data_IF_519061631812
#
_entry.id   IF_519061631812
#
_cell.length_a   1.000
_cell.length_b   1.000
_cell.length_c   1.000
_cell.angle_alpha   90.00
_cell.angle_beta   90.00
_cell.angle_gamma   90.00
#
_symmetry.space_group_name_H-M   'P 1'
#
loop_
_entity.id
_entity.type
_entity.pdbx_description
1 polymer ?
#
# COMPACT_ATOMS: atom_id res chain seq x y z
N UNK A 1 22.34 9.38 -2.79
CA UNK A 1 20.70 8.72 -2.67
C UNK A 1 20.48 7.21 -1.73
N UNK A 2 19.08 7.56 -0.86
CA UNK A 2 18.86 6.08 -0.47
C UNK A 2 17.50 5.57 -0.87
N UNK A 3 16.91 4.90 -0.99
CA UNK A 3 15.35 4.47 -1.18
C UNK A 3 15.27 4.32 0.10
N UNK A 4 13.58 4.48 0.61
CA UNK A 4 12.92 4.48 1.79
C UNK A 4 11.60 3.55 1.26
N UNK A 5 11.47 2.78 1.36
CA UNK A 5 10.45 1.80 0.84
C UNK A 5 10.31 0.53 2.02
N UNK A 6 8.99 -0.43 1.18
CA UNK A 6 8.79 -1.26 2.34
C UNK A 6 9.53 -2.85 1.77
N UNK A 7 9.89 -2.40 0.32
CA UNK A 7 10.30 -3.72 0.07
C UNK A 7 9.36 -4.97 -0.41
N UNK A 8 8.09 -4.04 -0.47
CA UNK A 8 6.44 -4.90 -0.82
C UNK A 8 5.66 -4.47 -1.41
N UNK A 9 5.59 -5.11 -2.57
CA UNK A 9 4.51 -3.90 -3.67
C UNK A 9 3.02 -4.93 -3.41
N UNK A 10 1.88 -4.26 -3.71
CA UNK A 10 0.93 -4.49 -3.58
C UNK A 10 -0.21 -4.16 -4.77
N UNK A 11 -1.26 -4.65 -5.37
CA UNK A 11 -1.95 -3.87 -6.25
C UNK A 11 -3.01 -2.99 -5.48
N UNK A 12 -3.50 -2.26 -6.64
CA UNK A 12 -4.76 -1.70 -5.83
C UNK A 12 -6.31 -2.93 -5.71
N UNK A 13 -5.90 -3.51 -6.11
CA UNK A 13 -7.38 -4.59 -5.99
C UNK A 13 -7.17 -5.38 -4.59
N UNK A 14 -5.48 -5.54 -4.32
CA UNK A 14 -5.56 -6.20 -3.06
C UNK A 14 -5.95 -5.44 -1.83
N UNK A 15 -5.84 -4.16 -1.95
CA UNK A 15 -5.77 -3.20 -1.05
C UNK A 15 -7.58 -2.85 -0.95
N UNK A 16 -8.08 -2.54 -1.76
CA UNK A 16 -9.70 -2.46 -2.01
C UNK A 16 -10.30 -3.85 -1.26
N UNK A 17 -9.82 -5.23 -1.86
CA UNK A 17 -10.23 -6.57 -0.87
C UNK A 17 -10.28 -6.62 0.68
N UNK A 18 -9.05 -5.91 0.54
CA UNK A 18 -8.60 -5.86 1.77
C UNK A 18 -9.71 -5.15 3.25
N UNK A 19 -9.59 -3.54 2.90
CA UNK A 19 -10.45 -2.64 3.28
C UNK A 19 -12.27 -3.44 3.29
N UNK A 20 -12.58 -3.69 1.95
CA UNK A 20 -13.76 -4.27 1.67
C UNK A 20 -14.08 -5.35 3.11
N UNK A 21 -13.28 -6.47 3.82
CA UNK A 21 -13.22 -7.22 4.73
C UNK A 21 -13.55 -6.55 5.88
N UNK A 22 -12.53 -5.47 5.88
CA UNK A 22 -12.31 -4.70 7.17
C UNK A 22 -14.00 -4.24 7.58
N UNK A 23 -14.39 -3.72 6.59
CA UNK A 23 -15.95 -2.99 6.20
C UNK A 23 -17.13 -3.82 6.38
N UNK A 24 -16.85 -5.19 6.15
CA UNK A 24 -17.64 -6.53 6.50
C UNK A 24 -18.64 -5.74 4.95
N UNK A 25 -18.35 -6.03 4.03
CA UNK A 25 -19.17 -6.44 2.48
C UNK A 25 -17.89 -6.21 1.23
N UNK A 26 -18.11 -6.53 -0.10
CA UNK A 26 -17.40 -6.84 -0.78
C UNK A 26 -17.26 -5.26 -1.53
N UNK A 27 -16.35 -4.34 -1.60
CA UNK A 27 -16.54 -3.02 -2.41
C UNK A 27 -17.23 -3.49 -3.80
N UNK A 28 -18.09 -2.44 -4.52
CA UNK A 28 -18.21 -2.81 -5.63
C UNK A 28 -17.31 -1.68 -6.53
N UNK A 29 -16.63 -2.07 -7.33
CA UNK A 29 -15.39 -0.77 -7.72
C UNK A 29 -15.79 -0.97 -9.48
N UNK A 30 -15.68 0.65 -9.48
CA UNK A 30 -15.80 1.08 -10.93
C UNK A 30 -14.82 1.90 -11.36
N UNK A 31 -14.47 1.60 -12.31
CA UNK A 31 -13.36 2.26 -12.93
C UNK A 31 -13.80 4.06 -13.40
N UNK A 32 -13.09 5.09 -12.84
CA UNK A 32 -13.48 6.53 -13.41
C UNK A 32 -12.57 6.64 -14.23
N UNK A 33 -12.74 6.66 -15.83
CA UNK A 33 -11.47 7.56 -16.62
C UNK A 33 -10.66 8.45 -16.03
N UNK A 34 -11.39 9.75 -15.18
CA UNK A 34 -10.14 10.76 -15.10
C UNK A 34 -9.42 10.29 -13.98
N UNK A 35 -9.12 8.99 -13.46
CA UNK A 35 -8.00 8.00 -12.68
C UNK A 35 -7.11 7.57 -13.18
N UNK A 36 -7.48 7.44 -14.66
CA UNK A 36 -6.98 6.44 -15.54
C UNK A 36 -5.56 7.11 -16.24
N UNK A 37 -4.32 6.90 -15.87
CA UNK A 37 -3.14 7.56 -16.45
C UNK A 37 -2.80 6.79 -17.96
N UNK A 38 -2.49 7.21 -18.79
CA UNK A 38 -2.14 6.65 -19.92
C UNK A 38 -0.73 6.10 -19.94
N UNK A 39 0.03 6.68 -19.25
CA UNK A 39 1.76 6.19 -19.07
C UNK A 39 1.74 5.72 -17.62
N UNK A 40 0.72 5.10 -16.86
CA UNK A 40 0.93 4.26 -15.68
C UNK A 40 2.31 3.50 -15.53
N UNK A 41 2.74 3.46 -14.30
CA UNK A 41 3.60 1.90 -14.00
C UNK A 41 2.58 1.00 -13.66
N UNK A 42 2.58 -0.16 -14.17
CA UNK A 42 1.96 -1.11 -13.55
C UNK A 42 2.48 -1.44 -12.58
N UNK A 43 3.43 -1.58 -12.19
CA UNK A 43 4.14 -2.25 -11.08
C UNK A 43 5.52 -1.37 -10.51
N UNK A 44 5.17 -1.19 -9.47
CA UNK A 44 6.78 -0.29 -8.77
C UNK A 44 7.03 -1.03 -7.15
N UNK A 45 8.30 -1.38 -7.38
CA UNK A 45 8.90 -1.98 -5.94
C UNK A 45 10.12 -1.30 -5.73
N UNK A 46 10.50 -0.68 -4.41
CA UNK A 46 11.70 -0.37 -4.41
C UNK A 46 12.38 -1.24 -3.70
N UNK A 47 13.97 -1.34 -3.54
CA UNK A 47 14.44 -1.99 -2.47
C UNK A 47 15.51 -0.95 -1.33
N UNK A 48 15.16 -1.17 -0.30
CA UNK A 48 15.33 -0.71 0.44
C UNK A 48 17.02 -1.54 1.46
N UNK A 49 17.39 -2.39 0.51
CA UNK A 49 18.96 -2.82 0.96
C UNK A 49 20.15 -2.03 1.24
N UNK A 50 19.95 -1.16 0.36
CA UNK A 50 21.55 0.27 0.80
C UNK A 50 21.08 0.78 2.33
N UNK A 51 19.53 0.65 2.88
CA UNK A 51 18.97 1.32 3.67
C UNK A 51 19.47 0.56 4.72
N UNK A 52 19.18 -0.92 4.50
CA UNK A 52 19.27 -1.66 5.51
C UNK A 52 20.81 -2.12 6.04
N UNK A 53 21.95 -1.94 4.58
CA UNK A 53 23.11 -1.65 5.47
C UNK A 53 23.65 -1.00 6.02
N UNK A 54 23.06 0.18 6.12
CA UNK A 54 23.41 1.59 6.77
C UNK A 54 23.14 1.36 8.26
N UNK A 55 21.88 1.39 8.55
CA UNK A 55 21.22 1.46 9.84
C UNK A 55 20.77 0.34 10.53
N UNK A 56 20.75 -1.51 9.88
CA UNK A 56 20.60 -2.47 10.12
C UNK A 56 19.38 -3.03 10.13
N UNK A 57 18.41 -3.95 10.13
CA UNK A 57 17.24 -4.27 9.75
C UNK A 57 16.42 -3.87 11.15
N UNK A 58 14.91 -3.28 10.37
CA UNK A 58 14.15 -2.75 11.00
C UNK A 58 12.74 -3.44 10.90
N UNK A 59 11.95 -3.54 12.22
CA UNK A 59 10.13 -3.80 12.04
C UNK A 59 9.65 -3.00 11.06
N UNK A 60 9.18 -3.31 10.20
CA UNK A 60 8.27 -2.72 9.16
C UNK A 60 6.71 -3.31 9.12
N UNK A 61 5.78 -2.04 9.67
CA UNK A 61 4.39 -2.84 10.26
C UNK A 61 3.82 -3.58 8.55
N UNK A 62 3.09 -4.74 8.42
CA UNK A 62 2.79 -4.86 7.53
C UNK A 62 1.45 -4.13 6.93
N UNK A 63 1.05 -3.77 5.32
CA UNK A 63 0.33 -2.77 4.83
C UNK A 63 -1.00 -3.10 5.54
N UNK A 64 -1.72 -4.21 6.09
CA UNK A 64 -2.67 -4.82 6.72
C UNK A 64 -3.07 -3.87 7.72
N UNK A 65 -1.72 -4.22 8.70
CA UNK A 65 -2.15 -3.60 10.09
C UNK A 65 -1.89 -1.29 9.75
N UNK A 66 -1.16 -1.55 8.82
CA UNK A 66 -1.79 0.45 8.27
C UNK A 66 -2.81 0.23 8.00
N UNK A 67 -3.36 -0.23 7.24
CA UNK A 67 -5.09 0.01 6.76
C UNK A 67 -6.17 -0.03 7.79
N UNK A 68 -5.99 -1.16 8.76
CA UNK A 68 -6.73 -1.46 10.07
C UNK A 68 -6.69 0.05 11.00
N UNK A 69 -5.56 0.63 11.10
CA UNK A 69 -5.56 1.88 12.12
C UNK A 69 -6.03 2.76 11.38
N UNK A 70 -5.62 3.41 10.13
CA UNK A 70 -6.55 4.26 8.90
C UNK A 70 -7.71 3.91 9.30
N UNK A 71 -9.04 2.75 9.09
CA UNK A 71 -9.82 2.29 9.30
C UNK A 71 -10.75 2.82 10.37
N UNK A 72 -9.92 2.94 11.46
CA UNK A 72 -10.50 2.54 13.21
C UNK A 72 -10.22 4.11 13.33
N UNK A 73 -8.98 4.39 12.96
CA UNK A 73 -9.30 5.84 13.48
C UNK A 73 -9.78 7.24 12.74
N UNK A 74 -10.43 8.33 14.04
CA UNK A 74 -11.55 9.15 13.72
C UNK A 74 -11.35 9.72 12.59
N UNK A 75 -12.05 10.13 11.83
CA UNK A 75 -11.98 11.24 10.89
C UNK A 75 -11.34 12.47 11.25
N UNK A 76 -10.90 13.54 10.88
CA UNK A 76 -10.38 14.60 11.15
C UNK A 76 -11.51 16.15 10.91
#
# INVERSE_FOLDING_TARGET
MINICSGKSHSLQEVVERVGKMAGYAIQVKVNPTFVRKNEVRSLLGSAELLRSIIGSWNMPPLHDTLEWMYHSPLP
#
